data_IF_911940006100
#
_entry.id   IF_911940006100
#
_cell.length_a   1.000
_cell.length_b   1.000
_cell.length_c   1.000
_cell.angle_alpha   90.00
_cell.angle_beta   90.00
_cell.angle_gamma   90.00
#
_symmetry.space_group_name_H-M   'P 1'
#
loop_
_entity.id
_entity.type
_entity.pdbx_description
1 polymer ?
#
# COMPACT_ATOMS: atom_id res chain seq x y z
N UNK A 1 18.49 -13.23 -6.98
CA UNK A 1 17.67 -13.22 -8.33
C UNK A 1 17.25 -11.81 -7.98
N UNK A 2 17.41 -10.51 -9.11
CA UNK A 2 16.34 -9.67 -9.05
C UNK A 2 14.81 -9.74 -10.02
N UNK A 3 13.91 -8.78 -8.69
CA UNK A 3 12.37 -9.05 -9.53
C UNK A 3 12.90 -8.18 -10.77
N UNK A 4 12.07 -8.40 -12.02
CA UNK A 4 11.64 -7.48 -12.09
C UNK A 4 10.77 -6.99 -12.90
N UNK A 5 10.59 -5.82 -13.44
CA UNK A 5 8.99 -4.52 -13.39
C UNK A 5 7.46 -6.02 -13.32
N UNK A 6 7.61 -6.93 -14.43
CA UNK A 6 6.85 -7.34 -15.51
C UNK A 6 6.46 -8.54 -14.05
N UNK A 7 7.76 -9.11 -13.42
CA UNK A 7 7.61 -10.25 -12.13
C UNK A 7 6.72 -9.83 -10.84
N UNK A 8 7.33 -8.39 -10.93
CA UNK A 8 6.56 -8.06 -9.66
C UNK A 8 5.23 -7.46 -9.70
N UNK A 9 5.10 -7.26 -10.50
CA UNK A 9 3.23 -6.53 -11.55
C UNK A 9 2.46 -8.24 -10.96
N UNK A 10 3.05 -8.96 -11.45
CA UNK A 10 2.32 -10.31 -11.17
C UNK A 10 1.87 -10.53 -10.13
N UNK A 11 3.05 -10.63 -9.53
CA UNK A 11 2.92 -10.63 -7.57
C UNK A 11 2.08 -9.70 -6.87
N UNK A 12 1.89 -8.50 -7.65
CA UNK A 12 1.44 -7.59 -6.87
C UNK A 12 -0.65 -8.04 -7.21
N UNK A 13 -0.81 -8.55 -8.62
CA UNK A 13 -2.14 -8.57 -9.06
C UNK A 13 -2.71 -9.84 -8.63
N UNK A 14 -1.72 -11.44 -8.32
CA UNK A 14 -2.27 -12.29 -7.96
C UNK A 14 -2.48 -11.84 -6.22
N UNK A 15 -1.69 -11.47 -5.33
CA UNK A 15 -1.90 -11.19 -3.96
C UNK A 15 -3.12 -10.37 -3.62
N UNK A 16 -3.36 -9.53 -4.63
CA UNK A 16 -4.29 -8.09 -4.21
C UNK A 16 -6.09 -8.58 -5.31
N UNK A 17 -5.83 -9.68 -5.78
CA UNK A 17 -7.04 -9.64 -6.57
C UNK A 17 -8.17 -10.16 -5.92
N UNK A 18 -8.23 -10.88 -4.89
CA UNK A 18 -9.63 -10.97 -3.79
C UNK A 18 -9.47 -9.76 -2.71
N UNK A 19 -8.99 -8.83 -2.92
CA UNK A 19 -9.36 -7.53 -2.01
C UNK A 19 -10.62 -6.86 -2.06
N UNK A 20 -11.48 -6.94 -1.44
CA UNK A 20 -13.13 -6.23 -1.28
C UNK A 20 -12.69 -4.73 -1.48
N UNK A 21 -13.66 -4.17 -2.09
CA UNK A 21 -14.03 -2.94 -2.61
C UNK A 21 -13.92 -2.55 -0.89
N UNK A 22 -13.67 -1.54 -0.30
CA UNK A 22 -14.02 -0.92 1.04
C UNK A 22 -15.98 -0.44 1.16
N UNK A 23 -16.44 -0.32 0.27
CA UNK A 23 -17.33 0.37 -0.30
C UNK A 23 -17.48 2.12 -0.11
N UNK A 24 -18.56 2.42 -0.69
CA UNK A 24 -18.50 4.18 -1.24
C UNK A 24 -18.31 5.12 0.71
N UNK A 25 -18.80 4.66 1.28
CA UNK A 25 -18.96 5.12 3.08
C UNK A 25 -17.89 4.54 4.13
N UNK A 26 -17.01 3.96 3.48
CA UNK A 26 -15.83 3.88 4.19
C UNK A 26 -14.41 3.79 3.30
N UNK A 27 -13.96 5.04 2.39
CA UNK A 27 -13.01 5.66 2.04
C UNK A 27 -12.53 6.38 2.64
N UNK A 28 -12.53 6.99 3.47
CA UNK A 28 -11.93 8.05 4.27
C UNK A 28 -12.67 7.60 5.60
N UNK A 29 -11.59 8.11 6.65
CA UNK A 29 -11.84 7.96 8.29
C UNK A 29 -12.45 9.12 8.65
N UNK A 30 -12.04 10.55 8.06
CA UNK A 30 -12.45 11.90 9.12
C UNK A 30 -13.86 12.74 7.52
N UNK A 31 -14.34 13.32 8.43
CA UNK A 31 -15.10 14.65 7.51
C UNK A 31 -14.28 15.48 7.38
N UNK A 32 -13.97 16.21 6.50
CA UNK A 32 -13.17 17.53 6.32
C UNK A 32 -13.45 17.91 4.46
N UNK A 33 -13.25 18.46 4.05
CA UNK A 33 -13.09 19.17 2.32
C UNK A 33 -12.47 18.41 1.29
N UNK A 34 -10.81 17.81 2.22
CA UNK A 34 -10.19 16.85 1.48
C UNK A 34 -10.84 15.82 1.11
N UNK A 35 -11.41 15.44 2.27
CA UNK A 35 -12.12 13.17 2.38
C UNK A 35 -13.59 13.67 1.40
N UNK A 36 -14.08 14.21 1.92
CA UNK A 36 -15.21 14.95 0.61
C UNK A 36 -14.99 14.34 -0.87
N UNK A 37 -13.80 15.49 -1.23
CA UNK A 37 -13.36 15.44 -2.30
C UNK A 37 -12.94 13.30 -2.73
N UNK A 38 -11.91 12.98 -1.87
CA UNK A 38 -11.51 11.72 -2.02
C UNK A 38 -12.91 10.52 -1.73
N UNK A 39 -13.49 11.28 -1.19
CA UNK A 39 -14.69 9.87 -0.99
C UNK A 39 -15.11 9.99 -2.44
N UNK A 40 -15.37 11.24 -3.14
CA UNK A 40 -15.95 11.27 -4.38
C UNK A 40 -15.14 10.91 -5.51
N UNK A 41 -14.13 11.21 -5.74
CA UNK A 41 -12.54 10.72 -6.44
C UNK A 41 -13.36 8.99 -6.64
N UNK A 42 -12.62 8.52 -5.33
CA UNK A 42 -12.44 7.01 -5.21
C UNK A 42 -14.19 6.03 -5.06
N UNK A 43 -14.67 7.10 -5.25
CA UNK A 43 -16.62 6.29 -5.33
C UNK A 43 -16.99 5.15 -6.61
N UNK A 44 -16.82 4.15 -6.21
CA UNK A 44 -17.20 2.52 -6.79
C UNK A 44 -16.62 2.51 -7.77
N UNK A 45 -14.83 2.67 -7.59
CA UNK A 45 -13.68 2.61 -8.41
C UNK A 45 -12.93 1.69 -7.76
N UNK A 46 -12.70 0.54 -8.69
CA UNK A 46 -11.90 -0.79 -7.79
C UNK A 46 -10.08 -0.21 -8.47
N UNK A 47 -9.42 -0.86 -7.51
CA UNK A 47 -7.78 -1.09 -7.85
C UNK A 47 -7.62 -1.27 -9.27
N UNK A 48 -8.50 -2.63 -9.24
CA UNK A 48 -8.35 -3.44 -10.69
C UNK A 48 -8.54 -2.72 -12.10
N UNK A 49 -9.73 -1.69 -12.52
CA UNK A 49 -9.87 -1.15 -13.47
C UNK A 49 -8.85 0.14 -13.71
N UNK A 50 -8.28 0.37 -12.99
CA UNK A 50 -6.98 1.37 -13.21
C UNK A 50 -5.52 0.39 -12.87
N UNK A 51 -5.50 -0.67 -13.07
CA UNK A 51 -4.38 -1.60 -12.87
C UNK A 51 -3.06 -1.36 -13.93
N UNK A 52 -3.48 -0.72 -15.47
CA UNK A 52 -2.80 -1.05 -16.82
C UNK A 52 -2.57 0.68 -16.57
N UNK A 53 -2.75 1.94 -15.92
CA UNK A 53 -2.80 3.21 -15.53
C UNK A 53 -2.86 3.86 -14.25
N UNK A 54 -2.43 3.13 -13.52
CA UNK A 54 -2.67 3.54 -11.84
C UNK A 54 -2.58 4.83 -11.57
N UNK A 55 -2.28 6.26 -12.53
CA UNK A 55 -1.41 7.19 -12.31
C UNK A 55 -2.91 8.35 -12.64
N UNK A 56 -3.63 7.42 -13.17
CA UNK A 56 -5.17 8.23 -13.68
C UNK A 56 -6.23 8.11 -12.53
N UNK A 57 -5.97 7.34 -11.40
CA UNK A 57 -7.25 7.16 -10.05
C UNK A 57 -5.63 7.93 -9.01
N UNK A 58 -4.61 7.24 -8.53
CA UNK A 58 -4.11 7.61 -7.57
C UNK A 58 -2.87 9.23 -7.99
N UNK A 59 -2.72 9.41 -9.23
CA UNK A 59 -2.00 10.60 -9.71
C UNK A 59 -2.75 12.06 -9.26
N UNK A 60 -1.69 13.07 -9.69
CA UNK A 60 -2.18 14.20 -8.99
C UNK A 60 -3.53 14.68 -10.15
N UNK A 61 -4.60 15.78 -9.39
CA UNK A 61 -4.01 16.70 -8.42
C UNK A 61 -4.41 16.30 -6.54
N UNK A 62 -3.97 14.79 -6.89
CA UNK A 62 -4.98 14.07 -5.58
C UNK A 62 -3.91 12.65 -4.75
N UNK A 63 -2.53 13.20 -5.06
CA UNK A 63 -1.48 11.96 -4.88
C UNK A 63 -1.58 12.09 -3.37
N UNK A 64 -2.00 12.96 -2.07
CA UNK A 64 -1.97 12.98 -0.95
C UNK A 64 -3.44 12.01 -0.42
N UNK A 65 -4.19 11.22 -1.21
CA UNK A 65 -5.36 10.59 -0.58
C UNK A 65 -5.19 9.80 0.55
N UNK A 66 -3.72 8.96 0.06
CA UNK A 66 -3.26 8.06 1.20
C UNK A 66 -3.43 7.57 2.90
N UNK A 67 -2.96 9.40 3.35
CA UNK A 67 -3.07 9.69 4.45
C UNK A 67 -4.34 9.70 5.24
N UNK A 68 -5.28 9.98 3.90
CA UNK A 68 -7.09 10.15 4.25
C UNK A 68 -8.02 8.70 4.28
N UNK A 69 -7.09 7.51 3.74
CA UNK A 69 -7.83 6.19 3.70
C UNK A 69 -8.37 5.59 4.87
N UNK A 70 -9.66 5.15 5.43
CA UNK A 70 -9.96 3.93 6.24
C UNK A 70 -8.57 2.92 6.39
N UNK A 71 -8.04 1.98 7.23
CA UNK A 71 -7.48 0.76 6.94
C UNK A 71 -7.76 -0.31 5.33
N UNK A 72 -9.18 0.02 5.45
CA UNK A 72 -9.71 -0.79 4.35
C UNK A 72 -9.64 -0.44 2.67
N UNK A 73 -9.63 0.75 2.78
CA UNK A 73 -9.39 1.59 1.36
C UNK A 73 -7.81 1.85 0.88
N UNK A 74 -7.46 2.03 2.19
CA UNK A 74 -5.65 1.79 1.99
C UNK A 74 -5.05 0.35 1.21
N UNK A 75 -5.87 -0.54 1.35
CA UNK A 75 -5.17 -2.12 1.55
C UNK A 75 -6.22 -2.14 0.07
N UNK A 76 -7.09 -1.66 -0.12
CA UNK A 76 -7.65 -1.89 -1.87
C UNK A 76 -6.53 -1.19 -2.44
N UNK A 77 -6.52 0.30 -2.36
CA UNK A 77 -5.69 0.62 -3.38
C UNK A 77 -4.32 0.84 -3.19
N UNK A 78 -3.78 -0.08 -2.24
CA UNK A 78 -2.33 -0.37 -2.03
C UNK A 78 -1.73 -0.64 -3.56
N UNK A 79 -2.17 -1.82 -4.18
CA UNK A 79 -1.80 -2.12 -5.30
C UNK A 79 -1.66 -0.85 -6.61
N UNK A 80 -2.30 -0.01 -6.97
CA UNK A 80 -2.51 0.91 -7.75
C UNK A 80 -0.62 1.64 -7.06
N UNK A 81 -0.59 2.24 -6.25
CA UNK A 81 0.96 2.53 -5.30
C UNK A 81 2.33 2.01 -5.83
N UNK A 82 2.01 0.67 -5.65
CA UNK A 82 3.11 -0.34 -6.16
C UNK A 82 3.43 -0.19 -7.25
N UNK A 83 2.17 -0.30 -8.36
CA UNK A 83 2.19 -0.65 -9.70
C UNK A 83 2.82 0.70 -10.14
N UNK A 84 2.81 2.07 -9.38
CA UNK A 84 2.82 3.52 -10.52
C UNK A 84 4.31 3.77 -10.21
N UNK A 85 4.75 3.19 -8.84
CA UNK A 85 6.15 3.09 -8.23
C UNK A 85 6.93 2.39 -9.25
N UNK A 86 6.41 1.04 -9.72
CA UNK A 86 7.58 -0.02 -10.30
C UNK A 86 7.50 0.43 -11.62
N UNK A 87 6.31 1.23 -12.30
CA UNK A 87 6.47 1.09 -13.87
C UNK A 87 6.86 2.77 -14.19
N UNK A 88 6.58 3.97 -13.30
CA UNK A 88 6.99 4.94 -13.35
C UNK A 88 7.40 5.91 -12.03
N UNK A 89 8.21 5.35 -11.80
CA UNK A 89 8.65 6.13 -10.30
C UNK A 89 8.91 7.36 -10.10
N UNK A 90 9.54 7.75 -11.28
CA UNK A 90 9.88 9.53 -11.10
C UNK A 90 7.71 10.25 -11.46
N UNK A 91 7.40 9.86 -12.10
CA UNK A 91 6.31 10.34 -12.28
C UNK A 91 5.07 9.89 -10.52
N UNK A 92 5.31 8.93 -10.04
CA UNK A 92 4.25 8.53 -9.06
C UNK A 92 4.68 9.43 -8.39
N UNK A 93 6.48 10.57 -8.28
CA UNK A 93 6.72 11.75 -7.00
C UNK A 93 6.34 10.79 -5.74
N UNK A 94 6.02 11.56 -4.89
CA UNK A 94 5.81 11.52 -3.56
C UNK A 94 4.47 10.61 -3.15
N UNK A 95 3.78 9.73 -4.30
CA UNK A 95 3.11 8.90 -4.14
C UNK A 95 3.48 7.70 -3.11
N UNK A 96 4.86 7.52 -3.71
CA UNK A 96 5.58 6.28 -2.62
C UNK A 96 5.36 6.40 -1.46
N UNK A 97 6.18 7.68 -1.00
CA UNK A 97 6.61 7.77 -0.07
C UNK A 97 5.15 8.18 1.02
N UNK A 98 4.31 8.50 0.66
CA UNK A 98 3.43 8.58 1.23
C UNK A 98 2.16 7.20 1.32
N UNK A 99 2.38 6.37 0.76
CA UNK A 99 2.29 5.07 0.53
C UNK A 99 3.19 4.57 1.82
N UNK A 100 4.42 4.53 1.96
CA UNK A 100 5.26 3.62 2.89
C UNK A 100 5.11 4.47 4.19
N UNK A 101 4.96 5.33 4.35
CA UNK A 101 4.75 6.26 5.51
C UNK A 101 3.57 6.13 6.08
N UNK A 102 2.57 5.86 5.23
CA UNK A 102 1.11 5.11 5.88
C UNK A 102 0.93 3.57 6.81
N UNK A 103 2.36 2.90 6.19
CA UNK A 103 2.35 1.86 7.17
C UNK A 103 3.65 1.58 8.14
N UNK A 104 4.42 2.77 7.76
CA UNK A 104 5.83 2.22 8.68
C UNK A 104 5.25 2.31 10.25
N UNK A 105 6.11 1.66 10.68
CA UNK A 105 6.01 1.40 12.46
C UNK A 105 6.81 3.25 12.97
N UNK A 106 5.98 4.03 13.63
CA UNK A 106 6.76 5.31 13.85
C UNK A 106 5.94 5.10 15.69
N UNK A 107 6.94 6.27 16.08
CA UNK A 107 5.97 6.74 17.67
C UNK A 107 6.01 7.84 17.48
N UNK A 108 4.84 8.32 17.27
CA UNK A 108 4.26 9.36 16.88
C UNK A 108 2.54 9.42 17.10
N UNK A 109 1.91 10.33 17.01
CA UNK A 109 0.24 10.43 17.18
C UNK A 109 -0.53 9.68 15.71
N UNK A 110 0.34 9.38 14.64
CA UNK A 110 -0.36 8.34 14.02
C UNK A 110 0.00 6.81 13.96
N UNK A 111 0.42 6.84 15.13
CA UNK A 111 1.21 4.96 15.50
C UNK A 111 0.01 4.07 14.88
N UNK A 112 -1.11 4.31 15.63
CA UNK A 112 -2.34 3.65 15.46
C UNK A 112 -2.51 3.20 13.83
N UNK A 113 -3.01 4.46 13.43
CA UNK A 113 -3.40 4.45 12.36
C UNK A 113 -2.78 3.48 11.40
N UNK A 114 -1.10 3.18 11.48
CA UNK A 114 0.07 3.33 10.22
C UNK A 114 -0.31 1.91 10.92
N UNK A 115 -0.10 1.14 12.24
CA UNK A 115 -0.52 0.29 12.42
C UNK A 115 -1.66 -0.86 12.12
N UNK A 116 -2.92 -0.03 12.13
CA UNK A 116 -4.33 -0.67 11.68
C UNK A 116 -4.27 -0.87 10.10
N UNK A 117 -3.54 0.11 9.53
CA UNK A 117 -3.31 -0.27 8.05
C UNK A 117 -2.26 -1.52 7.26
N UNK A 118 -1.37 -1.64 8.26
CA UNK A 118 -0.50 -2.85 8.31
C UNK A 118 -0.93 -3.92 8.48
N UNK A 119 -1.89 -3.73 9.69
CA UNK A 119 -2.65 -4.75 10.48
C UNK A 119 -3.97 -5.21 8.97
N UNK A 120 -4.26 -4.54 8.56
CA UNK A 120 -5.06 -4.64 6.87
C UNK A 120 -4.65 -5.85 6.37
N UNK A 121 -3.94 -6.33 5.97
CA UNK A 121 -2.94 -7.01 4.84
C UNK A 121 -3.06 -8.35 5.53
N UNK A 122 -3.39 -9.25 4.45
CA UNK A 122 -3.55 -10.65 4.12
C UNK A 122 -1.79 -10.83 4.04
N UNK A 123 -1.20 -12.32 4.55
CA UNK A 123 -0.20 -12.79 4.31
C UNK A 123 0.78 -12.70 3.15
N UNK A 124 -0.20 -13.06 1.83
CA UNK A 124 0.36 -13.28 0.52
C UNK A 124 0.34 -11.55 -0.19
N UNK A 125 -0.56 -10.56 0.61
CA UNK A 125 0.18 -9.63 -0.22
C UNK A 125 1.10 -8.47 0.84
N UNK A 126 1.09 -8.70 1.82
CA UNK A 126 2.66 -8.86 2.64
C UNK A 126 3.54 -9.25 2.13
N UNK A 127 3.56 -10.44 1.52
CA UNK A 127 5.05 -10.81 0.52
C UNK A 127 4.99 -10.00 -0.66
N UNK A 128 4.18 -9.93 -1.29
CA UNK A 128 3.80 -8.91 -2.50
C UNK A 128 4.90 -7.32 -2.12
N UNK A 129 4.29 -6.63 -0.76
CA UNK A 129 4.85 -6.21 -0.28
C UNK A 129 6.46 -5.96 0.27
N UNK A 130 6.88 -7.09 0.13
CA UNK A 130 8.51 -7.56 0.60
C UNK A 130 8.66 -7.53 -0.67
N UNK A 131 8.28 -7.93 -2.17
CA UNK A 131 9.05 -8.20 -3.12
C UNK A 131 8.80 -6.81 -3.80
N UNK A 132 8.13 -5.83 -3.49
CA UNK A 132 8.01 -4.39 -3.94
C UNK A 132 8.87 -3.44 -3.02
N UNK A 133 9.22 -4.06 -1.88
CA UNK A 133 10.36 -3.30 -1.22
C UNK A 133 11.92 -3.59 -1.65
N UNK A 134 12.00 -4.94 -1.97
CA UNK A 134 13.28 -5.63 -2.63
C UNK A 134 13.42 -4.69 -3.91
N UNK A 135 12.31 -4.81 -4.46
CA UNK A 135 12.56 -4.20 -5.71
C UNK A 135 12.62 -2.56 -6.07
N UNK A 136 12.18 -1.78 -4.99
CA UNK A 136 12.61 -0.76 -4.73
C UNK A 136 14.12 -0.08 -4.34
N UNK A 137 14.56 -1.15 -3.44
CA UNK A 137 16.08 -1.06 -3.49
C UNK A 137 16.73 -1.82 -4.36
N UNK A 138 16.57 -2.41 -4.82
CA UNK A 138 17.69 -2.90 -6.42
C UNK A 138 17.53 -1.50 -7.39
N UNK A 139 16.51 -0.85 -7.90
CA UNK A 139 16.26 -0.01 -8.69
C UNK A 139 16.23 1.63 -8.24
N UNK A 140 15.91 1.63 -7.11
CA UNK A 140 16.53 3.32 -6.63
C UNK A 140 17.18 3.24 -5.66
N UNK A 141 18.20 2.51 -5.37
CA UNK A 141 19.19 2.24 -4.02
C UNK A 141 19.58 3.82 -3.72
N UNK A 142 19.26 5.14 -4.06
CA UNK A 142 19.78 6.48 -3.54
C UNK A 142 18.00 6.81 -2.86
N UNK A 143 17.69 6.23 -2.82
CA UNK A 143 16.20 6.68 -1.88
C UNK A 143 15.84 5.35 -1.01
N UNK A 144 15.95 4.37 -1.19
CA UNK A 144 15.84 3.41 -0.40
C UNK A 144 16.99 2.64 0.10
N UNK A 145 18.15 2.84 -0.04
CA UNK A 145 19.47 2.58 0.67
C UNK A 145 20.53 3.69 1.27
N UNK A 146 20.71 5.06 1.02
CA UNK A 146 21.09 5.95 1.61
C UNK A 146 20.49 6.60 3.12
N UNK A 147 21.55 6.36 4.03
CA UNK A 147 20.97 6.56 5.50
C UNK A 147 20.01 8.19 5.37
N UNK A 148 19.81 7.92 6.61
CA UNK A 148 18.34 7.85 7.54
C UNK A 148 18.08 9.00 6.33
N UNK A 149 17.44 8.02 5.40
CA UNK A 149 16.46 8.57 4.41
C UNK A 149 15.14 8.92 5.45
N UNK A 150 14.12 9.43 4.51
CA UNK A 150 12.33 10.24 4.92
C UNK A 150 11.23 9.60 5.85
N UNK A 151 11.93 7.89 5.50
CA UNK A 151 11.03 6.41 6.14
C UNK A 151 12.48 5.81 6.35
N UNK A 152 12.17 4.71 7.53
CA UNK A 152 13.03 3.40 7.87
C UNK A 152 12.54 2.24 6.94
N UNK A 153 12.97 2.14 6.08
CA UNK A 153 12.48 0.77 5.34
C UNK A 153 12.95 -0.62 5.99
N UNK A 154 14.11 -0.33 6.63
CA UNK A 154 14.80 -1.34 7.05
C UNK A 154 13.64 -2.03 8.57
N UNK A 155 13.30 -1.20 9.27
CA UNK A 155 12.01 -1.50 10.18
C UNK A 155 10.63 -1.50 9.78
N UNK A 156 10.50 -0.80 8.67
CA UNK A 156 8.73 -1.55 8.16
C UNK A 156 9.34 -3.02 7.41
N UNK A 157 10.24 -3.35 6.83
CA UNK A 157 10.58 -4.67 6.22
C UNK A 157 10.64 -5.61 7.79
N UNK A 158 11.40 -5.35 8.57
CA UNK A 158 11.21 -6.00 9.76
C UNK A 158 9.58 -6.39 10.83
N UNK A 159 8.97 -5.04 10.31
CA UNK A 159 7.64 -5.18 10.83
C UNK A 159 6.84 -6.22 9.89
N UNK A 160 6.92 -6.14 9.14
CA UNK A 160 6.35 -6.78 8.01
C UNK A 160 6.58 -8.34 8.36
N UNK A 161 7.89 -8.54 8.47
CA UNK A 161 8.51 -10.21 8.47
C UNK A 161 7.76 -10.57 10.10
N UNK A 162 8.14 -9.67 10.95
CA UNK A 162 7.39 -10.87 12.13
C UNK A 162 6.11 -10.63 12.14
N UNK A 163 5.61 -9.65 11.84
CA UNK A 163 3.72 -9.80 11.21
C UNK A 163 3.76 -11.07 10.26
N UNK A 164 3.87 -11.47 9.31
CA UNK A 164 4.00 -12.44 8.42
C UNK A 164 4.54 -13.94 9.46
N UNK A 165 5.54 -13.79 10.00
CA UNK A 165 5.79 -14.83 10.95
C UNK A 165 4.61 -15.35 11.88
N UNK A 166 3.65 -14.05 12.41
CA UNK A 166 2.79 -14.20 13.62
C UNK A 166 1.69 -14.76 13.41
N UNK A 167 1.29 -14.35 12.15
CA UNK A 167 0.17 -15.12 10.81
C UNK A 167 0.59 -17.04 11.21
N UNK A 168 1.65 -16.71 10.46
CA UNK A 168 1.95 -18.33 9.87
C UNK A 168 1.75 -19.44 11.41
N UNK A 169 2.54 -18.85 12.64
CA UNK A 169 2.03 -19.29 13.59
C UNK A 169 0.91 -19.23 14.42
N UNK A 170 -0.06 -18.54 13.57
CA UNK A 170 -1.51 -18.71 13.81
C UNK A 170 -2.15 -19.72 13.12
N UNK A 171 -1.25 -20.53 11.66
CA UNK A 171 -2.25 -20.67 10.66
C UNK A 171 -2.80 -19.97 9.65
N UNK A 172 -2.60 -18.71 9.85
CA UNK A 172 -3.71 -17.76 9.06
C UNK A 172 -2.92 -17.31 7.64
N UNK A 173 -2.99 -18.63 7.05
CA UNK A 173 -3.00 -18.44 5.36
C UNK A 173 -3.86 -18.20 4.66
N UNK A 174 -5.14 -17.79 5.08
CA UNK A 174 -6.61 -17.28 4.24
C UNK A 174 -6.68 -15.83 3.94
N UNK A 175 -7.18 -15.58 3.00
CA UNK A 175 -7.68 -13.90 3.34
C UNK A 175 -9.00 -13.66 4.61
N UNK A 176 -8.90 -12.49 5.11
CA UNK A 176 -10.20 -12.36 6.06
C UNK A 176 -11.24 -12.66 5.71
N UNK A 177 -12.36 -13.82 5.80
CA UNK A 177 -13.39 -13.75 5.18
C UNK A 177 -14.06 -12.47 5.14
N UNK A 178 -14.69 -12.00 4.15
CA UNK A 178 -16.39 -10.87 4.49
C UNK A 178 -16.99 -11.19 5.33
N UNK A 179 -17.45 -10.81 6.54
CA UNK A 179 -18.71 -10.89 7.06
C UNK A 179 -19.86 -10.41 5.75
N UNK A 180 -21.08 -11.75 5.08
CA UNK A 180 -21.95 -10.89 4.50
C UNK A 180 -22.93 -10.02 5.57
#
# INVERSE_FOLDING_TARGET
>A
MTIDAAQLRREIEDAFAAVPYPGDNSIVEHKCWECDLIATKYKGKRWTDYKDCPLELIGPPISDAFPLFTPAAFRHYAPLAMLAAAESYMKADTLTEQFLRGIEPAQDDFTARRAARLAAFAPNELRALLSFLRFMKDNHPLDFNAGPSMFDVASLEKAIKTRLEGMEMRGENAPPRSKE
#
